data_IF_525445073786
#
_entry.id   IF_525445073786
#
_cell.length_a   1.000
_cell.length_b   1.000
_cell.length_c   1.000
_cell.angle_alpha   90.00
_cell.angle_beta   90.00
_cell.angle_gamma   90.00
#
_symmetry.space_group_name_H-M   'P 1'
#
loop_
_entity.id
_entity.type
_entity.pdbx_description
1 polymer ?
#
# COMPACT_ATOMS: atom_id res chain seq x y z
N UNK A 1 14.26 -72.44 -27.75
CA UNK A 1 13.39 -71.78 -26.52
C UNK A 1 13.61 -70.40 -26.31
N UNK A 2 12.67 -70.10 -26.02
CA UNK A 2 13.11 -67.86 -26.20
C UNK A 2 12.69 -67.39 -24.63
N UNK A 3 14.22 -67.31 -24.35
CA UNK A 3 14.21 -66.50 -22.91
C UNK A 3 13.67 -65.05 -22.48
N UNK A 4 12.40 -65.37 -22.06
CA UNK A 4 11.88 -64.31 -21.74
C UNK A 4 12.61 -63.19 -20.38
N UNK A 5 13.34 -62.46 -20.39
CA UNK A 5 14.18 -61.73 -19.56
C UNK A 5 13.04 -60.83 -18.79
N UNK A 6 12.97 -61.41 -17.47
CA UNK A 6 12.07 -60.83 -16.05
C UNK A 6 12.38 -59.41 -16.42
N UNK A 7 13.39 -59.08 -16.39
CA UNK A 7 13.73 -57.12 -16.30
C UNK A 7 12.97 -56.53 -17.44
N UNK A 8 13.06 -57.13 -18.49
CA UNK A 8 12.35 -56.89 -19.90
C UNK A 8 10.59 -56.32 -19.74
N UNK A 9 10.36 -57.03 -19.27
CA UNK A 9 8.75 -57.35 -18.97
C UNK A 9 8.82 -56.74 -17.85
N UNK A 10 8.89 -56.42 -16.81
CA UNK A 10 9.28 -55.80 -15.61
C UNK A 10 9.28 -53.72 -16.46
N UNK A 11 10.07 -53.42 -17.19
CA UNK A 11 10.65 -52.39 -17.38
C UNK A 11 9.41 -51.90 -18.68
N UNK A 12 8.75 -53.26 -19.32
CA UNK A 12 7.61 -52.85 -20.39
C UNK A 12 6.15 -52.42 -19.79
N UNK A 13 6.23 -53.49 -18.43
CA UNK A 13 5.09 -53.36 -17.42
C UNK A 13 5.45 -51.99 -16.69
N UNK A 14 5.98 -51.40 -16.29
CA UNK A 14 6.60 -50.56 -15.68
C UNK A 14 6.00 -48.89 -16.59
N UNK A 15 6.90 -48.95 -17.75
CA UNK A 15 5.87 -47.92 -19.26
C UNK A 15 5.26 -47.96 -19.34
N UNK A 16 4.39 -49.33 -19.21
CA UNK A 16 2.92 -48.76 -19.71
C UNK A 16 2.18 -48.65 -18.67
N UNK A 17 2.18 -48.50 -17.11
CA UNK A 17 1.66 -48.45 -16.12
C UNK A 17 1.91 -46.84 -16.14
N UNK A 18 3.13 -46.18 -16.53
CA UNK A 18 3.72 -45.03 -16.27
C UNK A 18 2.58 -43.97 -17.44
N UNK A 19 2.46 -45.01 -18.86
CA UNK A 19 1.57 -44.35 -20.00
C UNK A 19 0.47 -44.01 -19.28
N UNK A 20 -0.44 -45.53 -18.83
CA UNK A 20 -1.38 -45.42 -18.36
C UNK A 20 -2.10 -44.08 -17.11
N UNK A 21 -1.07 -44.21 -16.54
CA UNK A 21 -0.81 -42.99 -15.08
C UNK A 21 -1.00 -41.64 -16.03
N UNK A 22 -0.18 -41.26 -16.66
CA UNK A 22 0.21 -39.83 -17.08
C UNK A 22 -1.17 -39.85 -18.04
N UNK A 23 -1.27 -41.00 -18.45
CA UNK A 23 -3.04 -40.63 -19.74
C UNK A 23 -4.07 -40.44 -18.50
N UNK A 24 -4.25 -40.98 -18.12
CA UNK A 24 -5.31 -40.59 -16.71
C UNK A 24 -5.37 -39.25 -16.04
N UNK A 25 -4.10 -38.88 -15.70
CA UNK A 25 -3.57 -37.68 -15.51
C UNK A 25 -3.90 -37.01 -16.02
N UNK A 26 -3.57 -36.75 -17.54
CA UNK A 26 -3.91 -35.69 -18.68
C UNK A 26 -5.63 -35.79 -19.00
N UNK A 27 -6.58 -36.87 -18.77
CA UNK A 27 -7.52 -36.63 -19.37
C UNK A 27 -8.24 -35.97 -17.68
N UNK A 28 -7.73 -35.88 -16.51
CA UNK A 28 -8.20 -35.43 -15.22
C UNK A 28 -7.61 -34.36 -15.05
N UNK A 29 -6.90 -33.93 -15.69
CA UNK A 29 -5.95 -32.95 -15.58
C UNK A 29 -6.87 -31.65 -14.80
N UNK A 30 -8.07 -31.24 -14.56
CA UNK A 30 -8.74 -30.48 -14.38
C UNK A 30 -9.37 -30.35 -12.67
N UNK A 31 -9.04 -32.34 -12.65
CA UNK A 31 -9.69 -32.63 -11.31
C UNK A 31 -8.09 -32.47 -10.31
N UNK A 32 -6.98 -32.27 -10.16
CA UNK A 32 -5.98 -31.84 -9.77
C UNK A 32 -5.52 -30.45 -9.35
N UNK A 33 -5.68 -30.48 -8.37
CA UNK A 33 -5.28 -29.00 -8.19
C UNK A 33 -3.89 -28.35 -8.62
N UNK A 34 -3.60 -27.21 -8.86
CA UNK A 34 -2.41 -26.45 -9.59
C UNK A 34 -1.45 -26.68 -8.68
N UNK A 35 0.21 -26.87 -8.85
CA UNK A 35 1.11 -26.83 -8.05
C UNK A 35 0.94 -26.36 -7.51
N UNK A 36 0.37 -25.18 -7.21
CA UNK A 36 0.78 -23.96 -6.09
C UNK A 36 -0.29 -24.39 -5.27
N UNK A 37 -1.72 -24.66 -5.72
CA UNK A 37 -2.58 -24.67 -4.45
C UNK A 37 -2.89 -26.39 -3.75
N UNK A 38 -1.25 -26.95 -4.17
CA UNK A 38 -1.29 -28.06 -3.46
C UNK A 38 0.22 -27.81 -2.64
N UNK A 39 0.43 -27.28 -1.28
CA UNK A 39 1.79 -27.33 -0.50
C UNK A 39 2.41 -28.35 -0.77
N UNK A 40 2.50 -29.73 -0.22
CA UNK A 40 3.01 -31.15 -0.31
C UNK A 40 3.40 -31.17 -1.89
N UNK A 41 2.56 -31.30 -2.83
CA UNK A 41 3.19 -30.95 -4.32
C UNK A 41 3.92 -29.95 -4.82
N UNK A 42 3.48 -28.75 -4.06
CA UNK A 42 4.64 -27.67 -4.58
C UNK A 42 6.02 -27.57 -3.83
N UNK A 43 5.98 -28.50 -3.10
CA UNK A 43 7.73 -28.78 -2.13
C UNK A 43 8.19 -29.69 -2.82
N UNK A 44 7.66 -30.88 -3.17
CA UNK A 44 8.37 -31.73 -3.62
C UNK A 44 9.39 -31.04 -4.96
N UNK A 45 8.49 -30.30 -6.20
CA UNK A 45 9.01 -29.89 -7.46
C UNK A 45 9.84 -28.97 -6.78
N UNK A 46 10.07 -28.11 -5.21
CA UNK A 46 11.00 -27.27 -5.51
C UNK A 46 12.67 -28.38 -4.80
N UNK A 47 11.96 -29.35 -3.93
CA UNK A 47 13.09 -30.06 -3.64
C UNK A 47 14.01 -30.86 -4.40
N UNK A 48 13.19 -31.14 -5.86
CA UNK A 48 13.56 -31.88 -6.80
C UNK A 48 14.44 -30.92 -8.16
N UNK A 49 14.37 -29.34 -7.51
CA UNK A 49 14.92 -28.19 -8.27
C UNK A 49 14.45 -27.66 -9.39
N UNK A 50 12.75 -28.10 -9.78
CA UNK A 50 12.11 -27.93 -10.87
C UNK A 50 11.74 -26.45 -11.08
N UNK A 51 11.31 -26.24 -10.06
CA UNK A 51 11.02 -25.01 -9.48
C UNK A 51 11.67 -23.96 -8.54
N UNK A 52 11.70 -22.52 -8.79
CA UNK A 52 12.44 -22.07 -8.05
C UNK A 52 12.19 -21.16 -6.66
N UNK A 53 10.79 -21.42 -6.36
CA UNK A 53 9.89 -20.53 -5.50
C UNK A 53 8.29 -21.10 -5.80
N UNK A 54 7.62 -20.93 -4.35
CA UNK A 54 6.46 -21.09 -4.43
C UNK A 54 5.33 -20.09 -4.85
N UNK A 55 4.21 -20.27 -5.19
CA UNK A 55 3.45 -19.02 -5.06
C UNK A 55 3.41 -17.41 -4.16
N UNK A 56 3.17 -16.52 -4.83
CA UNK A 56 3.76 -15.54 -4.07
C UNK A 56 2.78 -13.97 -4.73
N UNK A 57 2.65 -12.78 -4.05
CA UNK A 57 1.85 -11.86 -4.36
C UNK A 57 3.37 -11.10 -4.45
N UNK A 58 3.41 -10.18 -5.63
CA UNK A 58 3.91 -9.30 -6.03
C UNK A 58 3.04 -8.04 -6.33
N UNK A 59 4.00 -7.04 -5.61
CA UNK A 59 3.49 -5.27 -5.67
C UNK A 59 3.97 -4.75 -7.10
N UNK A 60 3.60 -4.63 -8.24
CA UNK A 60 4.39 -4.13 -9.33
C UNK A 60 4.00 -2.02 -9.38
N UNK A 61 5.29 -1.61 -9.68
CA UNK A 61 4.92 -0.24 -9.30
C UNK A 61 5.59 0.25 -10.80
N UNK A 62 4.46 1.06 -11.39
CA UNK A 62 4.88 1.45 -12.89
C UNK A 62 5.60 2.35 -13.02
N UNK A 63 6.79 3.35 -12.66
CA UNK A 63 6.77 4.99 -12.52
C UNK A 63 6.64 5.65 -14.05
N UNK A 64 7.23 5.35 -14.87
CA UNK A 64 7.72 6.02 -15.79
C UNK A 64 7.85 5.06 -17.41
N UNK A 65 7.27 5.60 -18.54
CA UNK A 65 7.83 4.73 -19.65
C UNK A 65 9.05 6.37 -20.18
N UNK A 66 9.57 5.72 -21.04
CA UNK A 66 10.53 6.69 -21.88
C UNK A 66 10.64 5.99 -23.40
N UNK A 67 9.92 6.86 -23.84
CA UNK A 67 9.70 6.81 -25.48
C UNK A 67 11.11 7.08 -26.13
N UNK A 68 11.49 6.38 -27.35
CA UNK A 68 12.59 6.64 -27.90
C UNK A 68 12.12 7.37 -29.80
N UNK A 69 11.36 7.41 -29.57
CA UNK A 69 10.40 8.26 -30.97
C UNK A 69 9.42 8.86 -30.02
N UNK A 70 9.53 10.70 -30.81
CA UNK A 70 9.11 11.76 -30.23
C UNK A 70 7.50 11.17 -31.32
N UNK A 71 6.11 10.77 -30.37
CA UNK A 71 5.09 10.59 -30.98
C UNK A 71 4.47 12.03 -30.83
N UNK A 72 3.61 12.15 -31.42
CA UNK A 72 2.57 13.83 -30.81
C UNK A 72 2.18 13.98 -29.72
N UNK A 73 2.59 15.29 -28.82
CA UNK A 73 2.37 14.99 -27.61
C UNK A 73 1.05 14.88 -26.71
N UNK A 74 0.35 14.66 -27.47
CA UNK A 74 -0.66 14.21 -26.41
C UNK A 74 -1.54 12.17 -26.71
N UNK A 75 -0.86 11.79 -27.33
CA UNK A 75 -0.21 10.35 -27.63
C UNK A 75 -0.91 9.64 -26.08
N UNK A 76 -1.96 9.03 -26.24
CA UNK A 76 -2.42 8.26 -24.99
C UNK A 76 -1.62 6.64 -25.34
N UNK A 77 -1.27 6.38 -23.38
CA UNK A 77 -0.25 5.07 -23.63
C UNK A 77 -1.10 4.47 -22.94
N UNK A 78 -1.30 2.67 -22.59
CA UNK A 78 -1.53 2.03 -21.71
C UNK A 78 -0.74 0.51 -21.42
N UNK A 79 -0.22 0.37 -20.21
CA UNK A 79 0.16 -1.14 -19.95
C UNK A 79 0.22 -2.18 -19.45
N UNK A 80 -0.13 -3.27 -20.01
CA UNK A 80 -0.35 -4.29 -19.62
C UNK A 80 0.29 -5.17 -19.28
N UNK A 81 0.28 -5.68 -17.98
CA UNK A 81 1.26 -7.28 -17.41
C UNK A 81 0.29 -7.86 -17.49
N UNK A 82 1.27 -9.38 -17.96
CA UNK A 82 1.03 -10.33 -17.83
C UNK A 82 1.76 -11.16 -17.40
N UNK A 83 0.93 -11.89 -16.07
CA UNK A 83 1.67 -13.33 -15.34
C UNK A 83 0.71 -14.65 -15.59
N UNK A 84 1.53 -15.45 -16.29
CA UNK A 84 0.53 -17.02 -17.01
C UNK A 84 -0.71 -16.40 -17.59
N UNK A 85 -1.91 -16.52 -17.00
CA UNK A 85 -3.19 -16.56 -17.36
C UNK A 85 -3.63 -15.13 -16.31
N UNK A 86 -3.12 -14.45 -15.92
CA UNK A 86 -3.68 -13.02 -15.16
C UNK A 86 -2.90 -12.20 -15.91
N UNK A 87 -3.85 -10.86 -15.62
CA UNK A 87 -3.28 -9.83 -16.45
C UNK A 87 -4.25 -8.65 -15.78
N UNK A 88 -3.11 -7.64 -15.53
CA UNK A 88 -2.92 -6.23 -14.91
C UNK A 88 -3.13 -4.99 -15.79
N UNK A 89 -3.54 -3.87 -16.06
CA UNK A 89 -3.71 -2.86 -16.91
C UNK A 89 -3.70 -1.68 -16.20
N UNK A 90 -2.58 -0.51 -17.04
CA UNK A 90 -2.98 0.54 -15.85
C UNK A 90 -4.15 1.78 -16.79
N UNK A 91 -4.17 2.54 -16.44
CA UNK A 91 -5.26 3.26 -17.08
C UNK A 91 -4.01 4.38 -18.46
N UNK A 92 -5.15 4.93 -18.79
CA UNK A 92 -4.38 5.79 -20.15
C UNK A 92 -3.73 7.62 -19.31
N UNK A 93 -2.66 7.06 -19.75
CA UNK A 93 -1.64 8.06 -19.53
C UNK A 93 -1.39 9.23 -20.88
N UNK A 94 -0.82 10.06 -20.67
CA UNK A 94 -0.74 11.29 -21.67
C UNK A 94 0.91 11.08 -21.77
N UNK A 95 1.37 11.55 -22.80
CA UNK A 95 2.85 11.61 -22.59
C UNK A 95 3.03 12.84 -22.79
N UNK A 96 4.23 13.02 -22.31
CA UNK A 96 4.86 14.82 -22.44
C UNK A 96 6.41 14.70 -22.47
N UNK A 97 6.91 14.93 -23.77
CA UNK A 97 8.61 15.36 -23.88
C UNK A 97 9.17 13.83 -23.92
N UNK A 98 8.03 13.04 -24.45
CA UNK A 98 8.73 11.49 -24.75
C UNK A 98 8.89 10.79 -23.78
N UNK A 99 7.58 11.08 -22.42
CA UNK A 99 7.86 10.43 -21.08
C UNK A 99 6.36 10.41 -20.62
N UNK A 100 6.08 8.92 -20.51
CA UNK A 100 4.68 9.17 -19.99
C UNK A 100 4.39 8.79 -18.25
N UNK A 101 4.36 9.77 -17.51
CA UNK A 101 4.58 9.36 -16.26
C UNK A 101 2.69 8.67 -15.83
N UNK A 102 3.78 7.51 -15.02
CA UNK A 102 2.14 6.56 -14.76
C UNK A 102 1.90 6.88 -13.20
N UNK A 103 3.30 6.11 -12.19
CA UNK A 103 2.90 5.87 -10.84
C UNK A 103 1.98 5.27 -10.50
N UNK A 104 1.51 4.01 -11.08
CA UNK A 104 0.27 3.04 -10.81
C UNK A 104 1.34 1.72 -10.02
N UNK A 105 0.51 1.09 -9.67
CA UNK A 105 0.72 0.08 -8.67
C UNK A 105 -0.33 -0.82 -9.48
N UNK A 106 0.07 -2.11 -9.29
CA UNK A 106 -0.70 -3.41 -9.72
C UNK A 106 0.07 -4.52 -8.60
N UNK A 107 -1.28 -5.32 -7.76
CA UNK A 107 -0.81 -5.92 -7.52
C UNK A 107 -1.04 -7.49 -8.00
N UNK A 108 -0.41 -8.44 -8.22
CA UNK A 108 -0.17 -9.77 -8.92
C UNK A 108 0.15 -10.99 -8.25
N UNK A 109 -0.60 -12.15 -8.55
CA UNK A 109 0.07 -13.69 -7.62
C UNK A 109 0.75 -14.30 -8.81
N UNK A 110 2.28 -14.32 -8.88
CA UNK A 110 2.82 -15.23 -9.09
C UNK A 110 2.58 -16.61 -9.03
N UNK A 111 2.09 -17.86 -9.59
CA UNK A 111 1.99 -19.04 -9.56
C UNK A 111 3.69 -19.62 -9.66
N UNK A 112 3.46 -20.81 -8.95
CA UNK A 112 4.32 -21.58 -9.44
C UNK A 112 4.71 -22.39 -10.65
N UNK A 113 5.58 -21.94 -11.24
CA UNK A 113 5.80 -22.67 -13.22
C UNK A 113 5.54 -21.04 -13.75
N UNK A 114 5.30 -19.67 -13.37
CA UNK A 114 5.09 -18.93 -13.99
C UNK A 114 6.63 -17.78 -13.93
N UNK A 115 7.50 -18.54 -15.18
CA UNK A 115 8.76 -18.12 -15.30
C UNK A 115 8.86 -16.41 -15.85
N UNK A 116 7.58 -15.84 -16.28
CA UNK A 116 7.87 -14.73 -17.40
C UNK A 116 6.93 -13.61 -16.66
N UNK A 117 7.18 -12.62 -16.41
CA UNK A 117 6.36 -11.50 -16.18
C UNK A 117 6.07 -10.68 -17.44
N UNK A 118 5.42 -10.54 -18.56
CA UNK A 118 5.48 -10.10 -19.69
C UNK A 118 4.48 -8.41 -19.70
N UNK A 119 5.25 -7.65 -20.06
CA UNK A 119 4.84 -6.07 -20.45
C UNK A 119 4.29 -5.52 -21.73
N UNK A 120 3.61 -5.05 -21.99
CA UNK A 120 3.03 -4.58 -23.23
C UNK A 120 2.69 -3.55 -23.35
N UNK A 121 2.81 -2.82 -23.90
CA UNK A 121 2.85 -1.16 -24.30
C UNK A 121 1.94 -1.08 -25.36
N UNK A 122 0.59 -0.31 -24.77
CA UNK A 122 -0.18 -0.26 -26.67
C UNK A 122 -0.50 0.65 -26.39
N UNK A 123 -0.36 2.24 -27.61
CA UNK A 123 -0.56 3.41 -27.97
C UNK A 123 -2.56 3.41 -28.33
N UNK A 124 -3.04 4.23 -27.13
CA UNK A 124 -4.31 4.55 -27.90
C UNK A 124 -5.02 4.69 -29.04
N UNK A 125 -5.68 3.97 -30.14
CA UNK A 125 -6.71 4.67 -31.29
C UNK A 125 -7.58 4.85 -31.30
N UNK A 126 -8.46 5.03 -32.05
CA UNK A 126 -9.67 5.52 -32.38
C UNK A 126 -10.37 4.64 -32.48
N UNK A 127 -10.19 3.25 -32.77
CA UNK A 127 -11.33 2.38 -32.96
C UNK A 127 -10.12 0.74 -32.37
N UNK A 128 -9.17 0.85 -32.58
CA UNK A 128 -8.28 -0.17 -31.79
C UNK A 128 -7.17 0.23 -31.56
N UNK A 129 -6.41 0.00 -30.13
CA UNK A 129 -5.20 -0.11 -29.67
C UNK A 129 -3.99 -0.11 -30.57
N UNK A 130 -3.29 0.33 -30.46
CA UNK A 130 -2.04 -0.05 -31.59
C UNK A 130 -0.89 -0.78 -30.27
N UNK A 131 0.12 -1.69 -30.87
CA UNK A 131 0.71 -2.43 -30.28
C UNK A 131 1.92 -1.51 -30.39
N UNK A 132 2.54 -1.22 -29.25
CA UNK A 132 4.06 -0.16 -29.09
C UNK A 132 5.24 -0.83 -29.21
N UNK A 133 5.12 -1.75 -28.44
CA UNK A 133 6.39 -2.93 -28.24
C UNK A 133 6.18 -3.55 -26.40
N UNK A 134 6.97 -4.72 -26.28
CA UNK A 134 6.98 -5.20 -25.12
C UNK A 134 8.27 -5.81 -24.38
N UNK A 135 8.28 -6.06 -23.08
CA UNK A 135 9.57 -6.43 -22.42
C UNK A 135 8.99 -7.88 -22.16
N UNK A 136 10.06 -8.65 -21.61
CA UNK A 136 9.62 -9.83 -21.00
C UNK A 136 10.96 -9.91 -20.18
N UNK A 137 10.35 -9.98 -18.16
CA UNK A 137 11.27 -9.86 -17.69
C UNK A 137 10.77 -11.48 -16.87
N UNK A 138 12.26 -11.79 -16.65
CA UNK A 138 12.46 -13.19 -15.98
C UNK A 138 12.15 -13.26 -14.33
N UNK A 139 11.02 -13.73 -14.14
CA UNK A 139 10.97 -13.42 -12.23
C UNK A 139 11.91 -14.16 -11.65
N UNK A 140 12.54 -15.27 -11.64
CA UNK A 140 13.69 -15.65 -11.09
C UNK A 140 14.53 -14.65 -10.99
N UNK A 141 15.17 -14.70 -12.35
CA UNK A 141 16.34 -14.04 -12.74
C UNK A 141 16.74 -12.80 -12.51
N UNK A 142 15.96 -11.88 -12.61
CA UNK A 142 15.48 -10.03 -12.49
C UNK A 142 14.90 -9.38 -11.91
N UNK A 143 13.99 -10.94 -10.74
CA UNK A 143 13.24 -10.00 -9.76
C UNK A 143 13.44 -10.74 -7.97
N UNK A 144 13.30 -11.95 -8.61
CA UNK A 144 13.89 -12.82 -7.58
C UNK A 144 15.20 -12.58 -6.73
N UNK A 145 16.13 -13.14 -7.60
CA UNK A 145 17.89 -13.32 -7.38
C UNK A 145 18.09 -11.36 -7.37
N UNK A 146 17.41 -10.52 -7.76
CA UNK A 146 17.63 -9.23 -7.71
C UNK A 146 17.29 -8.57 -6.42
N UNK A 147 16.73 -9.67 -5.54
CA UNK A 147 15.65 -9.24 -4.36
C UNK A 147 14.90 -7.93 -4.62
N UNK A 148 13.98 -7.86 -5.23
CA UNK A 148 12.62 -7.27 -5.76
C UNK A 148 13.08 -5.88 -5.98
N UNK A 149 13.82 -5.78 -7.00
CA UNK A 149 14.48 -4.15 -6.92
C UNK A 149 13.68 -3.55 -7.41
N UNK A 150 13.78 -2.08 -6.79
CA UNK A 150 13.22 -0.58 -7.31
C UNK A 150 13.97 0.02 -8.13
N UNK A 151 12.86 0.95 -8.72
CA UNK A 151 13.42 2.14 -10.24
C UNK A 151 14.57 1.32 -11.34
N UNK A 152 14.27 0.03 -11.66
CA UNK A 152 14.90 -0.05 -12.51
C UNK A 152 14.33 -0.24 -14.15
N UNK A 153 15.24 -0.10 -14.75
CA UNK A 153 14.55 0.01 -16.09
C UNK A 153 14.69 -1.21 -17.29
N UNK A 154 13.95 -1.32 -17.88
CA UNK A 154 13.13 -2.34 -18.69
C UNK A 154 13.27 -2.07 -20.34
N UNK A 155 14.14 -2.89 -20.87
CA UNK A 155 14.17 -2.33 -22.64
C UNK A 155 12.52 -2.97 -23.39
N UNK A 156 11.72 -2.26 -23.71
CA UNK A 156 10.60 -1.74 -24.51
C UNK A 156 10.68 -2.40 -25.90
N UNK A 157 10.69 -3.68 -26.73
CA UNK A 157 11.07 -4.25 -27.73
C UNK A 157 10.03 -4.02 -29.03
N UNK A 158 10.08 -3.87 -30.03
CA UNK A 158 9.46 -4.16 -31.01
C UNK A 158 10.10 -4.71 -32.61
N UNK A 159 9.47 -5.76 -33.01
CA UNK A 159 10.61 -6.28 -34.04
C UNK A 159 12.20 -6.44 -34.23
N UNK A 160 12.77 -6.72 -32.49
CA UNK A 160 13.68 -6.57 -32.04
C UNK A 160 14.58 -5.16 -31.77
N UNK A 161 13.95 -4.01 -32.51
CA UNK A 161 14.56 -2.89 -32.27
C UNK A 161 13.78 -2.31 -30.37
N UNK A 162 14.44 -1.50 -30.02
CA UNK A 162 14.38 -0.47 -28.81
C UNK A 162 13.34 0.40 -29.21
N UNK A 163 12.53 0.37 -28.48
CA UNK A 163 11.13 1.11 -29.06
C UNK A 163 11.23 2.24 -27.61
N UNK A 164 11.83 1.48 -26.52
CA UNK A 164 11.77 2.71 -25.30
C UNK A 164 12.27 1.93 -24.09
N UNK A 165 11.87 2.55 -22.71
CA UNK A 165 12.07 2.09 -21.65
C UNK A 165 10.96 2.12 -20.74
N UNK A 166 10.62 0.96 -20.29
CA UNK A 166 9.89 0.81 -18.76
C UNK A 166 10.61 1.49 -17.44
N UNK A 167 10.20 1.96 -16.63
CA UNK A 167 10.74 2.31 -15.27
C UNK A 167 10.08 1.18 -13.93
N UNK A 168 10.17 0.52 -13.79
CA UNK A 168 9.28 -0.69 -12.67
C UNK A 168 10.14 -0.71 -11.57
N UNK A 169 9.28 -0.70 -10.38
CA UNK A 169 9.57 -0.97 -8.81
C UNK A 169 9.08 -2.49 -8.43
N UNK A 170 9.40 -3.32 -7.82
CA UNK A 170 8.84 -4.67 -7.35
C UNK A 170 9.02 -4.74 -5.73
N UNK A 171 7.74 -5.06 -5.12
CA UNK A 171 7.71 -5.09 -3.63
C UNK A 171 7.40 -6.78 -3.52
N UNK A 172 8.04 -7.74 -2.49
CA UNK A 172 7.39 -8.85 -2.32
C UNK A 172 6.45 -7.98 -0.99
N UNK A 173 5.53 -8.48 -0.73
CA UNK A 173 4.71 -8.24 0.11
C UNK A 173 3.97 -9.64 0.63
N UNK A 174 3.85 -10.11 1.62
CA UNK A 174 2.82 -11.53 1.79
C UNK A 174 1.63 -10.64 2.91
N UNK A 175 0.69 -10.77 1.80
CA UNK A 175 -0.61 -10.01 2.11
C UNK A 175 -1.96 -10.62 2.90
N UNK A 176 -1.32 -12.58 3.15
CA UNK A 176 -2.14 -13.25 3.35
C UNK A 176 -2.16 -13.15 4.88
N UNK A 177 -0.97 -12.11 5.55
CA UNK A 177 -1.03 -12.27 7.07
C UNK A 177 -2.05 -11.12 7.51
N UNK A 178 -2.08 -10.23 6.60
CA UNK A 178 -3.45 -9.36 7.29
C UNK A 178 -4.89 -10.02 7.63
N UNK A 179 -5.43 -9.91 8.54
CA UNK A 179 -6.92 -10.59 9.03
C UNK A 179 -7.85 -9.75 8.28
N UNK A 180 -8.95 -10.84 8.24
CA UNK A 180 -10.59 -10.09 7.54
C UNK A 180 -10.89 -9.01 8.18
N UNK A 181 -10.59 -8.87 9.45
CA UNK A 181 -11.05 -7.74 10.35
C UNK A 181 -10.41 -6.33 9.87
N UNK A 182 -9.02 -6.58 9.60
CA UNK A 182 -7.79 -5.46 8.98
C UNK A 182 -7.91 -5.03 7.90
N UNK A 183 -8.57 -6.15 6.75
CA UNK A 183 -8.43 -6.08 5.29
C UNK A 183 -9.14 -4.44 4.78
N UNK A 184 -10.30 -3.80 5.56
CA UNK A 184 -10.27 -2.41 5.48
C UNK A 184 -9.41 -1.46 5.49
N UNK A 185 -8.43 -1.70 5.96
CA UNK A 185 -6.82 -0.90 6.15
C UNK A 185 -6.17 -1.42 5.28
N UNK A 186 -6.19 -2.57 4.14
CA UNK A 186 -5.33 -2.72 3.53
C UNK A 186 -3.89 -2.02 2.83
N UNK A 187 -4.70 -0.59 2.28
CA UNK A 187 -3.70 0.08 1.58
C UNK A 187 -2.78 1.18 2.96
N UNK A 188 -3.23 0.98 3.82
CA UNK A 188 -2.55 1.36 4.90
C UNK A 188 -1.24 0.54 5.59
N UNK A 189 -1.85 -0.54 5.65
CA UNK A 189 -1.07 -1.68 6.10
C UNK A 189 0.33 -1.66 4.74
N UNK A 190 -0.39 -1.86 3.34
CA UNK A 190 1.00 -2.02 2.53
C UNK A 190 1.85 -1.04 2.18
N UNK A 191 1.42 0.05 2.11
CA UNK A 191 2.08 1.48 2.42
C UNK A 191 3.36 1.88 3.23
N UNK A 192 2.83 1.55 4.40
CA UNK A 192 3.76 1.18 5.73
C UNK A 192 4.58 0.15 5.69
N UNK A 193 4.52 -0.81 5.37
CA UNK A 193 5.70 -2.06 4.74
C UNK A 193 6.31 -1.92 3.72
N UNK A 194 6.28 -1.37 3.02
CA UNK A 194 6.72 -0.75 2.18
C UNK A 194 7.33 0.60 2.49
N UNK A 195 7.29 1.05 2.80
CA UNK A 195 7.86 2.91 3.74
C UNK A 195 9.54 1.97 4.60
N UNK A 196 8.31 0.91 6.00
CA UNK A 196 9.69 0.73 6.09
C UNK A 196 10.91 -0.54 5.47
N UNK A 197 10.32 -1.23 4.70
CA UNK A 197 11.08 -1.94 3.85
C UNK A 197 12.08 -1.06 3.39
N UNK A 198 11.86 0.19 2.61
CA UNK A 198 12.88 0.91 1.77
C UNK A 198 13.58 1.52 3.08
N UNK A 199 13.57 1.33 4.00
CA UNK A 199 14.56 2.09 4.94
C UNK A 199 15.70 1.28 5.49
N UNK A 200 15.55 -0.18 5.50
CA UNK A 200 16.22 -1.39 6.26
C UNK A 200 17.24 -1.48 4.85
N UNK A 201 18.08 -1.13 4.62
CA UNK A 201 19.36 -1.29 3.98
C UNK A 201 19.84 -2.78 4.45
N UNK A 202 19.36 -2.72 5.75
CA UNK A 202 19.95 -4.07 6.46
C UNK A 202 19.59 -5.47 6.48
N UNK A 203 18.35 -5.54 5.60
CA UNK A 203 17.49 -6.58 5.26
C UNK A 203 18.70 -7.54 3.65
N UNK A 204 18.73 -7.05 3.18
CA UNK A 204 19.59 -7.32 2.16
C UNK A 204 20.80 -7.86 2.15
N UNK A 205 21.62 -7.38 3.20
CA UNK A 205 22.88 -7.80 4.14
C UNK A 205 22.64 -9.17 4.64
N UNK A 206 21.18 -9.21 5.31
CA UNK A 206 21.30 -10.71 5.60
C UNK A 206 20.78 -11.92 4.97
N UNK A 207 19.92 -11.53 4.12
CA UNK A 207 19.56 -12.02 2.46
C UNK A 207 20.78 -13.04 2.19
N UNK A 208 21.38 -11.99 2.26
CA UNK A 208 22.59 -11.92 1.05
C UNK A 208 24.02 -13.59 1.79
N UNK A 209 23.85 -13.13 3.07
CA UNK A 209 24.20 -14.12 3.91
C UNK A 209 24.04 -14.90 4.19
N UNK A 210 22.36 -15.36 4.12
CA UNK A 210 21.72 -16.65 4.26
C UNK A 210 22.22 -17.52 2.57
N UNK A 211 21.99 -16.58 1.76
CA UNK A 211 22.40 -17.20 0.33
C UNK A 211 23.67 -17.67 0.33
N UNK A 212 24.33 -16.63 0.76
CA UNK A 212 26.37 -17.58 1.20
C UNK A 212 26.39 -18.95 1.86
N UNK A 213 25.01 -19.00 2.58
CA UNK A 213 25.16 -19.98 3.66
C UNK A 213 24.28 -21.32 2.76
N UNK A 214 24.07 -21.21 1.44
CA UNK A 214 23.46 -22.26 0.49
C UNK A 214 22.55 -22.37 0.28
N UNK A 215 21.27 -21.34 0.69
CA UNK A 215 20.07 -21.08 1.05
C UNK A 215 19.83 -20.60 -0.24
N UNK A 216 18.43 -21.10 -0.70
CA UNK A 216 17.90 -20.63 -2.37
C UNK A 216 17.14 -18.98 -1.88
N UNK A 217 17.50 -18.10 -2.92
CA UNK A 217 17.47 -17.08 -2.84
C UNK A 217 15.49 -16.51 -2.41
N UNK A 218 14.42 -17.21 -2.98
CA UNK A 218 13.47 -17.44 -2.48
C UNK A 218 12.87 -17.70 -1.24
N UNK A 219 13.67 -18.65 -0.60
CA UNK A 219 13.51 -19.02 0.68
C UNK A 219 14.45 -18.67 1.83
N UNK A 220 15.18 -17.48 1.35
CA UNK A 220 16.12 -16.34 2.28
C UNK A 220 14.85 -15.04 2.13
N UNK A 221 14.78 -14.76 1.12
CA UNK A 221 13.70 -13.36 0.78
C UNK A 221 12.23 -14.28 1.92
N UNK A 222 11.80 -15.24 2.15
CA UNK A 222 10.56 -15.63 2.77
C UNK A 222 10.97 -15.18 4.15
N UNK A 223 12.10 -16.05 4.78
CA UNK A 223 12.65 -16.20 6.21
C UNK A 223 12.79 -14.83 6.61
N UNK A 224 12.95 -13.81 5.72
CA UNK A 224 13.40 -12.32 6.26
C UNK A 224 12.53 -11.80 6.56
N UNK A 225 11.36 -12.08 5.63
CA UNK A 225 9.99 -11.27 5.51
C UNK A 225 9.69 -10.82 6.31
N UNK A 226 9.93 -9.13 6.64
CA UNK A 226 9.00 -8.63 7.80
C UNK A 226 7.37 -8.49 7.85
N UNK A 227 6.93 -8.36 6.58
CA UNK A 227 5.56 -8.20 6.78
C UNK A 227 4.63 -8.46 7.26
N UNK A 228 4.88 -9.60 8.35
CA UNK A 228 3.98 -10.71 9.20
C UNK A 228 4.30 -9.98 10.39
N UNK A 229 5.91 -9.74 10.56
CA UNK A 229 6.22 -9.04 12.23
C UNK A 229 5.60 -7.15 11.94
N UNK A 230 5.73 -6.73 11.23
CA UNK A 230 4.89 -5.23 10.48
C UNK A 230 3.67 -5.43 11.05
N UNK A 231 2.85 -6.55 10.76
CA UNK A 231 1.42 -6.55 10.57
C UNK A 231 1.06 -6.80 12.09
N UNK A 232 2.04 -7.65 12.71
CA UNK A 232 1.62 -8.33 14.17
C UNK A 232 1.82 -7.05 15.05
N UNK A 233 3.28 -6.46 14.97
CA UNK A 233 3.42 -5.49 15.80
C UNK A 233 2.55 -3.76 16.09
N UNK A 234 2.31 -3.86 14.74
CA UNK A 234 1.09 -2.96 14.17
C UNK A 234 -0.39 -2.96 14.62
N UNK A 235 -0.75 -4.49 14.57
CA UNK A 235 -2.29 -4.82 15.12
C UNK A 235 -1.99 -4.69 16.50
N UNK A 236 -0.87 -4.78 17.33
CA UNK A 236 -0.90 -4.86 18.61
C UNK A 236 -0.76 -3.62 19.34
N UNK A 237 -0.84 -2.39 18.43
CA UNK A 237 -0.36 -0.93 19.06
C UNK A 237 -1.93 -0.83 19.26
N UNK A 238 -2.09 0.53 20.28
CA UNK A 238 -3.00 1.07 20.98
C UNK A 238 -3.46 1.59 19.73
N UNK A 239 -4.58 2.11 19.25
CA UNK A 239 -5.34 2.62 18.19
C UNK A 239 -5.09 3.99 18.43
N UNK A 240 -4.76 4.70 19.43
CA UNK A 240 -4.29 6.06 18.80
C UNK A 240 -2.57 5.84 18.28
N UNK A 241 -1.58 5.13 18.66
CA UNK A 241 -0.17 4.85 18.17
C UNK A 241 -0.26 4.51 16.54
N UNK A 242 -1.85 3.33 16.64
CA UNK A 242 -1.90 3.18 15.04
C UNK A 242 -2.17 4.32 14.28
N UNK A 243 -3.13 5.02 14.77
CA UNK A 243 -3.55 6.31 13.85
C UNK A 243 -1.95 6.97 14.11
N UNK A 244 -1.59 7.22 14.99
CA UNK A 244 -0.14 7.86 15.03
C UNK A 244 1.03 7.71 14.02
N UNK A 245 1.38 6.30 13.78
CA UNK A 245 2.34 5.55 12.41
C UNK A 245 1.32 5.57 11.00
N UNK A 246 -0.07 5.24 11.14
CA UNK A 246 -0.48 5.92 9.69
C UNK A 246 -0.77 6.72 9.05
N UNK A 247 -0.65 8.43 10.10
CA UNK A 247 -0.80 9.46 10.12
C UNK A 247 1.07 10.08 9.02
N UNK A 248 1.63 9.10 8.95
CA UNK A 248 2.99 9.25 7.86
C UNK A 248 2.31 8.75 6.60
N UNK A 249 1.63 8.41 6.09
CA UNK A 249 1.20 7.60 5.07
C UNK A 249 0.28 8.91 4.44
N UNK A 250 -0.12 9.92 5.25
CA UNK A 250 -0.91 11.13 5.08
C UNK A 250 -0.18 12.41 4.15
N UNK A 251 1.47 12.14 4.71
CA UNK A 251 2.17 13.23 4.49
C UNK A 251 2.96 13.15 2.77
N UNK A 252 2.66 14.22 2.66
CA UNK A 252 3.99 14.18 1.55
C UNK A 252 3.56 15.42 0.02
N UNK A 253 4.16 15.60 -0.29
CA UNK A 253 3.78 16.64 -1.45
C UNK A 253 2.63 16.60 -2.05
N UNK A 254 1.51 17.34 -2.79
CA UNK A 254 0.47 17.41 -3.54
C UNK A 254 0.95 18.99 -3.61
N UNK A 255 -0.32 19.09 -5.50
CA UNK A 255 -0.52 19.72 -5.79
C UNK A 255 -1.35 20.43 -5.37
N UNK A 256 -2.18 21.99 -4.95
CA UNK A 256 -3.35 22.19 -4.40
C UNK A 256 -3.37 23.58 -5.15
N UNK A 257 -5.14 23.35 -5.99
CA UNK A 257 -5.69 24.40 -6.59
C UNK A 257 -6.90 24.96 -5.64
N UNK A 258 -6.91 25.98 -5.50
CA UNK A 258 -7.88 27.56 -5.33
C UNK A 258 -9.18 27.56 -5.99
N UNK A 259 -9.02 27.43 -7.57
CA UNK A 259 -9.99 27.13 -8.07
C UNK A 259 -10.42 25.82 -9.01
N UNK A 260 -11.74 25.79 -9.44
CA UNK A 260 -11.97 24.38 -10.65
C UNK A 260 -11.26 24.40 -11.99
N UNK A 261 -10.61 26.12 -11.77
CA UNK A 261 -9.87 25.87 -13.14
C UNK A 261 -8.37 25.41 -13.35
N UNK A 262 -7.84 24.33 -13.44
CA UNK A 262 -7.09 23.78 -13.00
C UNK A 262 -5.83 23.97 -13.97
N UNK A 263 -5.49 25.53 -13.92
CA UNK A 263 -4.03 26.08 -14.34
C UNK A 263 -3.27 26.70 -13.32
N UNK A 264 -3.59 26.82 -12.25
CA UNK A 264 -3.06 27.45 -10.95
C UNK A 264 -3.00 26.48 -10.29
N UNK A 265 -1.73 25.74 -9.95
CA UNK A 265 -1.51 24.57 -8.48
C UNK A 265 -0.23 25.29 -7.99
N UNK A 266 -0.97 25.11 -6.72
CA UNK A 266 0.89 25.42 -5.62
C UNK A 266 1.04 24.44 -5.31
N UNK A 267 2.55 23.66 -5.27
CA UNK A 267 3.12 22.39 -4.61
C UNK A 267 2.98 23.04 -2.79
N UNK A 268 2.22 22.54 -2.09
CA UNK A 268 2.30 21.98 -0.37
C UNK A 268 2.55 21.14 0.00
N UNK A 269 3.45 20.68 0.94
CA UNK A 269 3.71 19.51 1.26
C UNK A 269 2.30 19.67 2.84
N UNK A 270 1.74 18.94 2.52
CA UNK A 270 0.74 18.40 3.54
C UNK A 270 1.46 17.06 4.57
N UNK A 271 0.75 17.45 5.57
CA UNK A 271 1.34 16.64 7.08
C UNK A 271 0.25 17.27 8.27
N UNK A 272 -0.10 15.59 8.89
CA UNK A 272 -0.97 15.64 9.81
C UNK A 272 -0.55 15.51 11.05
N UNK A 273 -1.23 16.33 11.94
CA UNK A 273 -1.14 16.87 13.40
C UNK A 273 -2.06 16.42 14.27
N UNK A 274 -1.92 15.53 15.01
CA UNK A 274 -3.17 15.45 16.75
C UNK A 274 -3.19 16.56 17.41
N UNK A 275 -4.10 17.13 17.68
CA UNK A 275 -3.83 17.71 18.22
C UNK A 275 -5.78 17.98 19.09
N UNK A 276 -5.23 18.18 20.83
CA UNK A 276 -6.23 17.99 21.29
C UNK A 276 -8.10 17.12 21.20
N UNK A 277 -6.59 16.15 20.80
CA UNK A 277 -7.95 14.78 20.27
C UNK A 277 -8.14 14.45 18.91
N UNK A 278 -7.80 15.38 17.95
CA UNK A 278 -8.17 16.14 16.64
C UNK A 278 -7.38 15.48 15.66
N UNK A 279 -7.97 15.49 14.56
CA UNK A 279 -6.88 15.34 13.37
C UNK A 279 -6.95 16.27 12.34
N UNK A 280 -5.83 17.04 11.82
CA UNK A 280 -5.73 18.05 11.47
C UNK A 280 -5.03 17.89 10.02
N UNK A 281 -5.32 17.94 9.04
CA UNK A 281 -4.46 17.77 8.03
C UNK A 281 -3.87 18.70 7.55
N UNK A 282 -3.15 19.42 7.67
CA UNK A 282 -2.56 20.87 7.38
C UNK A 282 -1.60 20.77 6.48
N UNK A 283 -0.74 21.93 5.82
CA UNK A 283 -0.58 22.21 4.25
C UNK A 283 1.01 23.07 4.53
N UNK A 284 1.86 23.40 4.10
CA UNK A 284 2.76 24.22 3.86
C UNK A 284 3.70 24.22 3.18
N UNK A 285 4.16 25.76 2.49
CA UNK A 285 5.66 25.70 1.73
C UNK A 285 6.31 24.97 1.77
N UNK A 286 6.59 24.22 2.76
CA UNK A 286 7.92 23.68 2.99
C UNK A 286 7.61 22.54 4.33
N UNK A 287 8.25 21.35 4.04
CA UNK A 287 8.52 20.21 5.04
C UNK A 287 9.01 20.55 6.15
N UNK A 288 10.17 21.37 6.44
CA UNK A 288 10.70 21.99 7.96
C UNK A 288 9.68 22.56 8.72
N UNK A 289 8.57 23.64 8.32
CA UNK A 289 7.93 24.20 8.34
C UNK A 289 6.42 23.25 9.38
N UNK A 290 6.24 22.25 8.08
CA UNK A 290 5.48 21.52 8.90
C UNK A 290 5.61 20.73 10.00
N UNK A 291 6.86 19.95 10.39
CA UNK A 291 7.39 19.44 11.51
C UNK A 291 7.66 20.13 12.53
N UNK A 292 7.62 21.58 12.32
CA UNK A 292 8.04 22.59 13.78
C UNK A 292 6.19 23.28 13.84
N UNK A 293 5.35 22.96 12.74
CA UNK A 293 4.02 23.59 12.74
C UNK A 293 4.26 25.52 12.61
N UNK A 294 5.25 25.62 11.60
CA UNK A 294 5.21 26.94 11.45
C UNK A 294 4.49 27.36 10.28
N UNK A 295 4.57 28.75 10.45
CA UNK A 295 3.96 29.14 8.68
C UNK A 295 2.77 28.26 7.59
N UNK A 296 1.91 27.81 8.38
CA UNK A 296 0.79 27.03 8.30
C UNK A 296 -0.13 27.99 7.35
N UNK A 297 0.11 27.16 6.11
CA UNK A 297 -1.10 28.09 4.89
C UNK A 297 -2.66 27.85 5.00
N UNK A 298 -2.89 25.97 5.17
CA UNK A 298 -4.35 25.78 5.92
C UNK A 298 -4.30 24.42 5.80
N UNK A 299 -5.64 24.34 6.52
CA UNK A 299 -5.72 23.09 7.25
C UNK A 299 -7.27 22.32 6.49
N UNK A 300 -7.10 20.87 6.77
CA UNK A 300 -8.82 20.23 6.93
C UNK A 300 -9.16 19.52 8.03
N UNK A 301 -9.58 19.30 8.98
CA UNK A 301 -10.25 18.71 10.00
C UNK A 301 -10.69 17.51 9.26
N UNK A 302 -9.62 15.90 9.31
CA UNK A 302 -10.17 15.06 8.48
C UNK A 302 -12.00 14.36 9.06
N UNK A 303 -12.25 14.60 10.51
CA UNK A 303 -13.28 14.65 10.73
C UNK A 303 -14.42 15.36 10.44
N UNK A 304 -14.47 16.07 9.74
CA UNK A 304 -15.69 16.41 8.43
C UNK A 304 -15.27 16.15 7.17
N UNK A 305 -14.34 15.69 6.82
CA UNK A 305 -14.60 15.11 5.19
C UNK A 305 -15.79 14.31 5.30
N UNK A 306 -16.22 14.74 4.18
CA UNK A 306 -17.25 13.71 3.96
C UNK A 306 -17.31 12.89 2.91
N UNK A 307 -16.33 12.94 1.66
CA UNK A 307 -16.09 12.22 1.06
C UNK A 307 -14.61 12.57 0.09
N UNK A 308 -14.01 11.77 -0.49
CA UNK A 308 -12.90 11.96 -0.89
C UNK A 308 -13.04 10.87 -2.79
N UNK A 309 -13.35 12.12 -3.47
CA UNK A 309 -13.51 11.80 -4.74
C UNK A 309 -12.28 11.49 -5.78
N UNK A 310 -11.90 10.59 -6.79
CA UNK A 310 -11.37 10.72 -7.95
C UNK A 310 -11.74 10.78 -8.92
N UNK A 311 -10.92 11.56 -10.09
CA UNK A 311 -11.29 12.41 -11.16
C UNK A 311 -11.40 11.60 -12.11
N UNK A 312 -12.84 11.52 -12.83
CA UNK A 312 -13.07 10.77 -13.81
C UNK A 312 -12.13 10.22 -14.93
N UNK A 313 -11.67 11.47 -15.51
CA UNK A 313 -10.69 12.04 -16.73
C UNK A 313 -9.40 11.60 -16.15
N UNK A 314 -9.00 11.97 -15.26
CA UNK A 314 -7.31 12.04 -14.76
C UNK A 314 -7.54 11.38 -13.54
N UNK A 315 -5.90 10.22 -13.60
CA UNK A 315 -5.17 9.50 -12.55
C UNK A 315 -4.28 10.35 -11.58
N UNK A 316 -4.18 11.83 -12.06
CA UNK A 316 -3.31 12.36 -11.34
C UNK A 316 -4.07 13.78 -10.13
N UNK A 317 -5.57 13.37 -9.83
CA UNK A 317 -6.35 14.39 -9.79
C UNK A 317 -7.46 13.86 -8.65
N UNK A 318 -7.72 14.25 -7.61
CA UNK A 318 -8.69 13.69 -7.02
C UNK A 318 -9.49 15.13 -5.73
N UNK A 319 -10.47 15.25 -5.60
CA UNK A 319 -10.20 15.95 -4.21
C UNK A 319 -11.48 15.87 -3.03
N UNK A 320 -11.23 16.65 -2.25
CA UNK A 320 -12.13 16.41 -0.82
C UNK A 320 -12.95 17.21 -0.80
N UNK A 321 -14.28 16.85 -0.57
CA UNK A 321 -15.32 17.23 -0.07
C UNK A 321 -15.74 17.26 1.85
N UNK A 322 -15.35 18.64 2.20
CA UNK A 322 -15.65 18.75 3.58
C UNK A 322 -16.31 19.88 3.80
N UNK A 323 -16.55 19.92 5.54
CA UNK A 323 -17.39 20.84 5.91
C UNK A 323 -16.38 21.54 6.92
N UNK A 324 -16.26 23.17 6.88
CA UNK A 324 -15.62 23.23 8.12
C UNK A 324 -16.48 23.78 8.88
N UNK A 325 -16.00 23.97 10.63
CA UNK A 325 -17.00 24.18 11.81
C UNK A 325 -17.60 24.92 11.58
N UNK A 326 -18.96 25.21 12.01
CA UNK A 326 -19.63 26.20 11.75
C UNK A 326 -19.90 26.81 10.36
N UNK A 327 -19.82 26.17 9.47
CA UNK A 327 -19.88 26.58 8.26
C UNK A 327 -20.98 25.52 7.63
N UNK A 328 -22.33 26.36 7.04
CA UNK A 328 -23.50 25.28 6.42
C UNK A 328 -22.65 24.50 4.95
N UNK A 329 -21.99 25.82 4.21
CA UNK A 329 -21.44 25.48 3.07
C UNK A 329 -20.68 24.47 2.77
N UNK A 330 -20.56 23.34 1.68
CA UNK A 330 -20.04 22.24 1.79
C UNK A 330 -18.14 22.92 0.70
N UNK A 331 -17.30 22.51 1.56
CA UNK A 331 -15.91 23.19 0.88
C UNK A 331 -15.25 22.04 0.19
N UNK A 332 -14.24 22.11 -0.97
CA UNK A 332 -13.96 21.39 -1.57
C UNK A 332 -12.36 21.72 -1.79
N UNK A 333 -11.52 20.61 -1.42
CA UNK A 333 -9.97 20.83 -2.05
C UNK A 333 -10.04 20.46 -3.07
N UNK A 334 -9.36 20.56 -4.00
CA UNK A 334 -8.73 19.86 -5.30
C UNK A 334 -7.46 19.98 -5.28
N UNK A 335 -6.50 18.33 -5.40
CA UNK A 335 -5.55 18.15 -5.20
C UNK A 335 -5.16 17.26 -6.47
N UNK A 336 -3.72 17.21 -6.84
CA UNK A 336 -2.97 17.02 -7.79
C UNK A 336 -1.91 16.20 -7.20
N UNK A 337 -1.43 14.78 -7.44
CA UNK A 337 0.04 13.92 -6.90
C UNK A 337 0.83 14.73 -7.62
N UNK A 338 2.02 14.04 -6.91
CA UNK A 338 3.43 14.07 -7.12
C UNK A 338 4.19 12.88 -7.87
N UNK A 339 4.15 12.09 -6.72
CA UNK A 339 4.67 11.27 -6.08
C UNK A 339 3.90 9.95 -6.01
N UNK A 340 2.66 10.17 -5.67
CA UNK A 340 2.09 8.47 -6.09
C UNK A 340 0.81 8.88 -7.17
N UNK A 341 -0.07 7.60 -7.69
CA UNK A 341 -1.10 7.70 -8.25
C UNK A 341 -1.89 8.04 -7.03
N UNK A 342 -3.35 8.96 -7.67
CA UNK A 342 -4.44 9.37 -7.04
C UNK A 342 -4.90 8.21 -6.58
N UNK A 343 -5.27 6.78 -6.85
CA UNK A 343 -6.22 5.97 -6.02
C UNK A 343 -5.23 5.28 -5.24
N UNK A 344 -4.23 5.44 -4.67
CA UNK A 344 -3.28 4.97 -3.97
C UNK A 344 -3.60 6.18 -2.39
N UNK A 345 -3.59 7.84 -3.25
CA UNK A 345 -3.55 8.79 -2.32
C UNK A 345 -4.95 8.23 -1.59
N UNK A 346 -5.95 8.67 -2.42
CA UNK A 346 -7.86 8.37 -2.00
C UNK A 346 -7.70 7.38 -1.10
N UNK A 347 -7.37 5.82 -1.18
CA UNK A 347 -7.52 4.86 -0.76
C UNK A 347 -7.20 5.16 0.98
N UNK A 348 -5.50 5.48 0.73
CA UNK A 348 -4.80 5.95 1.78
C UNK A 348 -6.06 6.68 2.94
N UNK A 349 -6.34 7.89 2.26
CA UNK A 349 -7.28 8.52 3.08
C UNK A 349 -8.93 8.17 3.49
N UNK A 350 -8.75 7.30 2.62
CA UNK A 350 -10.31 6.91 3.06
C UNK A 350 -10.25 5.56 4.09
N UNK A 351 -9.07 4.65 4.01
CA UNK A 351 -8.70 3.89 5.11
C UNK A 351 -8.93 4.80 6.52
N UNK A 352 -8.06 5.64 6.57
CA UNK A 352 -7.80 6.61 7.99
C UNK A 352 -9.14 6.99 7.97
N UNK A 353 -9.77 7.82 7.46
CA UNK A 353 -11.22 8.53 7.70
C UNK A 353 -11.80 7.35 8.63
N UNK A 354 -11.90 5.65 8.34
CA UNK A 354 -12.73 4.90 8.80
C UNK A 354 -11.92 4.33 9.55
N UNK A 355 -10.48 4.45 9.80
CA UNK A 355 -9.76 4.21 11.14
C UNK A 355 -10.35 5.07 12.70
N UNK A 356 -10.08 6.35 12.04
CA UNK A 356 -10.53 7.82 12.86
C UNK A 356 -11.53 7.74 13.22
N UNK A 357 -12.76 7.31 12.14
CA UNK A 357 -14.03 7.42 12.58
C UNK A 357 -14.15 6.45 13.76
N UNK A 358 -13.84 5.00 13.69
CA UNK A 358 -13.89 3.73 14.55
C UNK A 358 -13.17 3.93 15.69
N UNK A 359 -12.01 4.95 16.04
CA UNK A 359 -11.19 5.10 17.42
C UNK A 359 -12.11 6.19 18.03
N UNK A 360 -13.40 7.39 17.45
CA UNK A 360 -14.33 8.07 17.77
C UNK A 360 -15.51 7.18 18.43
N UNK A 361 -15.52 6.18 17.63
CA UNK A 361 -16.45 5.38 17.89
C UNK A 361 -16.14 4.77 19.23
N UNK A 362 -15.30 4.09 19.19
CA UNK A 362 -14.49 3.58 20.98
C UNK A 362 -14.52 4.40 21.82
N UNK A 363 -13.48 5.66 22.10
CA UNK A 363 -13.54 6.33 22.52
C UNK A 363 -14.75 6.94 23.03
N UNK A 364 -15.89 7.46 22.54
CA UNK A 364 -17.23 7.71 22.82
C UNK A 364 -17.29 6.32 23.93
N UNK A 365 -17.84 5.24 23.52
CA UNK A 365 -18.17 3.82 24.18
C UNK A 365 -17.63 4.01 25.88
N UNK A 366 -16.17 4.15 25.62
CA UNK A 366 -15.71 4.22 26.60
C UNK A 366 -16.13 5.37 27.68
N UNK A 367 -15.94 6.26 27.17
CA UNK A 367 -16.93 7.27 27.87
C UNK A 367 -17.52 7.07 28.90
N UNK A 368 -18.85 6.23 27.87
CA UNK A 368 -20.82 6.34 28.36
C UNK A 368 -20.20 4.82 29.41
N UNK A 369 -19.32 3.92 29.51
CA UNK A 369 -18.95 2.97 30.17
C UNK A 369 -18.52 3.55 31.48
N UNK A 370 -17.38 4.58 31.74
CA UNK A 370 -16.91 4.91 32.62
C UNK A 370 -17.85 6.23 33.24
N UNK A 371 -19.11 6.62 32.82
CA UNK A 371 -20.35 6.93 33.21
C UNK A 371 -21.20 6.59 33.82
N UNK A 372 -21.51 5.12 33.46
CA UNK A 372 -22.47 3.94 33.85
C UNK A 372 -22.24 3.31 34.87
N UNK A 373 -20.28 3.60 35.07
CA UNK A 373 -19.70 2.97 35.93
C UNK A 373 -19.78 3.97 37.62
N UNK A 374 -19.72 4.96 37.13
CA UNK A 374 -19.39 6.13 37.85
C UNK A 374 -20.92 6.30 38.55
N UNK A 375 -21.93 6.62 37.88
CA UNK A 375 -23.41 6.43 38.23
C UNK A 375 -24.08 5.51 38.99
N UNK A 376 -23.43 3.94 38.79
CA UNK A 376 -23.80 3.01 39.28
C UNK A 376 -22.98 3.17 40.79
N UNK A 377 -21.77 3.88 40.60
CA UNK A 377 -21.33 3.80 41.90
C UNK A 377 -21.18 4.51 42.95
N UNK A 378 -22.34 5.89 42.49
CA UNK A 378 -22.91 7.19 42.84
C UNK A 378 -24.10 6.45 43.77
N UNK A 379 -24.58 5.36 42.68
CA UNK A 379 -26.19 4.91 43.75
C UNK A 379 -25.45 4.40 44.51
N UNK A 380 -24.70 3.75 44.53
CA UNK A 380 -24.29 2.58 45.96
C UNK A 380 -23.57 3.00 47.05
N UNK A 381 -22.83 4.41 46.84
CA UNK A 381 -22.10 5.29 47.73
C UNK A 381 -22.88 5.95 48.95
N UNK A 382 -22.88 5.93 50.19
CA UNK A 382 -23.62 6.85 51.01
C UNK A 382 -23.19 8.36 51.42
N UNK A 383 -24.77 9.29 50.93
CA UNK A 383 -24.24 10.43 50.52
C UNK A 383 -23.43 11.39 51.42
N UNK A 384 -22.89 10.67 52.91
CA UNK A 384 -21.75 11.63 53.59
C UNK A 384 -20.61 11.32 52.55
N UNK A 385 -20.20 10.19 52.38
CA UNK A 385 -19.06 9.81 51.80
C UNK A 385 -18.81 10.75 50.43
N UNK A 386 -19.27 11.22 49.57
CA UNK A 386 -19.42 11.88 48.72
C UNK A 386 -19.94 13.31 48.67
N UNK A 387 -20.31 14.08 50.07
CA UNK A 387 -19.85 15.33 50.20
C UNK A 387 -18.37 15.37 50.88
N UNK A 388 -17.83 14.21 51.72
CA UNK A 388 -16.13 14.48 52.33
C UNK A 388 -15.64 14.51 51.11
N UNK A 389 -15.49 13.68 49.68
CA UNK A 389 -14.48 13.55 48.55
C UNK A 389 -14.71 14.55 48.04
N UNK A 390 -15.86 15.23 47.94
CA UNK A 390 -16.28 16.68 47.11
C UNK A 390 -15.42 18.24 47.68
N UNK A 391 -15.47 18.14 49.17
CA UNK A 391 -14.48 18.91 49.78
C UNK A 391 -13.05 18.12 49.75
N UNK A 392 -12.72 17.69 49.80
CA UNK A 392 -11.35 16.96 50.03
C UNK A 392 -10.66 17.27 48.24
N UNK A 393 -11.27 16.96 47.11
CA UNK A 393 -11.14 17.15 45.75
C UNK A 393 -11.01 19.05 45.59
N UNK A 394 -11.88 19.80 45.87
CA UNK A 394 -11.43 20.87 46.09
C UNK A 394 -10.69 21.74 46.72
N UNK A 395 -10.39 21.25 47.79
CA UNK A 395 -8.81 21.90 48.49
C UNK A 395 -7.96 21.02 47.90
N UNK A 396 -7.75 19.88 47.52
CA UNK A 396 -6.56 19.67 46.16
C UNK A 396 -6.32 20.41 44.94
N UNK A 397 -7.31 21.22 44.43
CA UNK A 397 -7.01 21.48 43.14
C UNK A 397 -6.75 23.00 43.02
N UNK A 398 -6.90 23.51 44.80
CA UNK A 398 -6.08 24.94 44.52
C UNK A 398 -4.68 24.28 44.22
N UNK A 399 -3.99 23.58 44.41
CA UNK A 399 -2.58 23.38 44.55
C UNK A 399 -1.84 22.79 43.34
N UNK A 400 -2.97 22.69 41.72
CA UNK A 400 -2.30 22.41 40.48
C UNK A 400 -1.77 23.60 39.77
N UNK A 401 -0.69 23.43 38.90
CA UNK A 401 0.15 23.90 37.78
C UNK A 401 -0.78 24.84 37.04
N UNK A 402 -1.79 25.01 37.02
CA UNK A 402 -2.97 25.57 36.12
C UNK A 402 -2.69 27.43 36.26
N UNK A 403 -2.18 27.58 37.10
CA UNK A 403 -2.42 29.46 36.62
C UNK A 403 -0.97 30.06 35.78
N UNK A 404 -0.09 28.81 35.28
CA UNK A 404 1.16 29.41 34.30
C UNK A 404 0.63 29.85 32.88
N UNK A 405 -0.35 28.84 32.62
CA UNK A 405 -1.11 29.27 31.29
C UNK A 405 -2.50 30.50 31.40
N UNK A 406 -2.35 31.04 32.21
CA UNK A 406 -3.54 32.27 32.62
C UNK A 406 -2.86 33.56 32.55
N UNK A 407 -1.86 33.38 33.04
CA UNK A 407 -1.33 34.89 33.32
C UNK A 407 -0.81 35.10 32.05
N UNK A 408 -0.46 34.62 30.85
CA UNK A 408 0.31 34.77 29.44
C UNK A 408 -0.95 35.89 28.58
N UNK A 409 -2.04 35.51 29.52
CA UNK A 409 -3.53 36.23 28.85
C UNK A 409 -3.30 37.80 29.44
N UNK A 410 -3.09 38.26 30.56
CA UNK A 410 -3.03 38.90 31.35
C UNK A 410 -2.51 39.99 30.62
N UNK A 411 -0.92 40.00 30.30
CA UNK A 411 -0.12 40.76 30.20
C UNK A 411 -0.03 41.71 28.68
N UNK A 412 -1.22 41.03 27.62
CA UNK A 412 -0.87 41.65 26.61
C UNK A 412 -2.02 42.78 26.28
N UNK A 413 -3.12 43.40 27.83
CA UNK A 413 -4.10 44.03 27.39
C UNK A 413 -3.83 45.37 28.01
N UNK A 414 -2.89 45.94 28.17
CA UNK A 414 -2.67 47.10 29.26
C UNK A 414 -1.08 47.95 28.49
N UNK A 415 -1.49 48.68 27.40
CA UNK A 415 -0.65 50.36 26.93
C UNK A 415 -1.31 51.04 25.90
N UNK A 416 -1.72 52.10 26.83
CA UNK A 416 -2.29 53.40 26.33
C UNK A 416 -4.01 53.16 25.60
#
# INVERSE_FOLDING_TARGET
>A
MFYLDTHNILYLGSCLLASVCTLCICRNRELFPHISENKPIGQLYRLMNIHKYESFSIIIQIHHLNLKFGDDDNAKFIVHLKIGNRYAYTHYHKQYQNKVHIEERKNMVVKQNNNTLRLEVYKKGTLKNTFFGSAEIHIYSEIVKKLFPCNVYFNITNKNQIVGTACLSFHYINLDCIKKDDQIYTSLFIETIISVQKNQTKNNEKIEKLIDEGKEHFEAIKETDLSTTIYKNISNLVLEDKIRLFCKNLNGYLLHSNFYIKRFYNKYYFYLHFFKGKFYWCYYNEEADAKMDKNRVGYVRLEYVANVYSDVYSHKYFYIKYRKKNERKENYLYLKTIDKDRNIWVNIIHDFIILVSNYKRERKNKKYKIKEFKDNLIEDTPKEILEINKTLSRSLSNNSMKNKYLDKKKKVGGFK
#
